data_IF_607168116062
#
_entry.id   IF_607168116062
#
_cell.length_a   1.000
_cell.length_b   1.000
_cell.length_c   1.000
_cell.angle_alpha   90.00
_cell.angle_beta   90.00
_cell.angle_gamma   90.00
#
_symmetry.space_group_name_H-M   'P 1'
#
loop_
_entity.id
_entity.type
_entity.pdbx_description
1 polymer ?
#
# COMPACT_ATOMS: atom_id res chain seq x y z
N UNK A 1 -12.35 9.68 -6.40
CA UNK A 1 -12.33 9.28 -5.55
C UNK A 1 -10.98 8.99 -4.93
N UNK A 2 -11.07 8.80 -3.88
CA UNK A 2 -10.01 8.74 -2.77
C UNK A 2 -8.99 7.23 -3.39
N UNK A 3 -7.44 7.26 -3.35
CA UNK A 3 -6.99 6.56 -3.77
C UNK A 3 -7.03 5.34 -2.53
N UNK A 4 -7.56 5.05 -1.64
CA UNK A 4 -7.10 4.39 -0.82
C UNK A 4 -8.78 3.76 -0.55
N UNK A 5 -10.01 3.81 -1.28
CA UNK A 5 -11.44 3.45 -1.47
C UNK A 5 -11.47 2.27 -1.33
N UNK A 6 -10.21 1.46 -2.00
CA UNK A 6 -10.77 0.13 -1.90
C UNK A 6 -9.39 -1.02 -1.34
N UNK A 7 -8.58 -0.29 -0.47
CA UNK A 7 -7.84 -0.66 -0.12
C UNK A 7 -7.92 -1.16 1.26
N UNK A 8 -7.87 -2.50 2.22
CA UNK A 8 -8.19 -2.69 3.59
C UNK A 8 -7.28 -2.95 3.98
N UNK A 9 -7.01 -3.16 5.76
CA UNK A 9 -6.17 -3.80 6.71
C UNK A 9 -6.10 -4.94 6.44
N UNK A 10 -4.65 -5.55 6.44
CA UNK A 10 -4.04 -6.85 5.93
C UNK A 10 -4.27 -7.10 4.44
N UNK A 11 -4.65 -6.50 3.65
CA UNK A 11 -4.34 -6.33 1.90
C UNK A 11 -2.77 -6.19 2.26
N UNK A 12 -2.41 -7.10 1.21
CA UNK A 12 -1.04 -6.82 0.09
C UNK A 12 -1.50 -5.96 -0.68
N UNK A 13 -0.12 -5.16 -0.88
CA UNK A 13 0.02 -4.20 -1.90
C UNK A 13 1.02 -3.89 -2.17
N UNK A 14 0.61 -3.25 -4.13
CA UNK A 14 2.11 -2.72 -4.36
C UNK A 14 2.03 -1.22 -4.24
N UNK A 15 2.94 -0.29 -3.58
CA UNK A 15 2.92 1.05 -3.77
C UNK A 15 4.22 1.46 -4.76
N UNK A 16 3.87 2.26 -6.09
CA UNK A 16 4.89 2.82 -6.53
C UNK A 16 4.77 4.50 -6.11
N UNK A 17 6.12 4.76 -5.61
CA UNK A 17 6.23 6.23 -5.06
C UNK A 17 8.14 6.74 -5.76
N UNK A 18 8.22 7.46 -6.41
CA UNK A 18 9.38 8.17 -6.76
C UNK A 18 10.52 7.33 -7.62
N UNK A 19 9.89 6.47 -8.48
CA UNK A 19 10.41 5.19 -9.30
C UNK A 19 10.77 3.95 -8.20
N UNK A 20 10.47 4.02 -7.01
CA UNK A 20 10.59 2.80 -6.19
C UNK A 20 9.19 2.14 -5.98
N UNK A 21 9.27 0.57 -6.57
CA UNK A 21 8.54 -0.57 -6.24
C UNK A 21 8.35 -1.15 -5.01
N UNK A 22 7.36 -0.89 -3.84
CA UNK A 22 7.41 -1.58 -2.47
C UNK A 22 6.17 -2.42 -2.38
N UNK A 23 6.15 -3.34 -1.88
CA UNK A 23 6.10 -4.84 -1.55
C UNK A 23 5.42 -4.98 -0.18
N UNK A 24 4.20 -4.71 0.85
CA UNK A 24 3.89 -4.67 1.98
C UNK A 24 2.59 -5.47 2.33
N UNK A 25 1.88 -5.35 3.70
CA UNK A 25 1.11 -5.64 3.87
C UNK A 25 0.12 -4.40 4.57
N UNK A 26 -0.67 -4.14 4.20
CA UNK A 26 -1.51 -2.86 4.79
C UNK A 26 -1.67 -2.97 6.17
N UNK A 27 -1.18 -1.82 7.21
CA UNK A 27 -1.00 -1.96 8.76
C UNK A 27 -2.51 -0.90 9.08
N UNK A 28 -2.57 0.56 8.30
CA UNK A 28 -3.43 1.10 9.00
C UNK A 28 -3.26 2.44 7.50
N UNK A 29 -4.89 2.38 7.33
CA UNK A 29 -5.31 3.70 6.36
C UNK A 29 -5.35 4.60 7.06
N UNK A 30 -5.24 6.48 7.13
CA UNK A 30 -5.69 7.48 7.15
C UNK A 30 -6.01 8.05 6.09
N UNK A 31 -6.52 9.27 6.37
CA UNK A 31 -7.46 10.04 5.40
C UNK A 31 -6.54 10.32 3.94
N UNK A 32 -5.35 10.69 4.13
CA UNK A 32 -4.05 11.02 3.76
C UNK A 32 -2.77 10.01 3.97
N UNK A 33 -2.96 9.38 4.24
CA UNK A 33 -1.71 7.98 4.89
C UNK A 33 -1.93 6.56 4.44
N UNK A 34 -1.02 6.42 4.00
CA UNK A 34 -1.14 4.26 3.79
C UNK A 34 0.25 4.11 4.77
N UNK A 35 0.07 3.30 5.76
CA UNK A 35 1.20 2.50 6.06
C UNK A 35 1.26 0.92 5.99
N UNK A 36 2.56 0.82 5.82
CA UNK A 36 2.57 -0.69 4.78
C UNK A 36 3.53 -1.17 5.84
N UNK A 37 3.54 -2.52 6.25
CA UNK A 37 4.33 -3.55 6.55
C UNK A 37 5.22 -4.53 5.87
N UNK A 38 6.79 -3.92 5.13
CA UNK A 38 7.20 -4.43 4.26
C UNK A 38 7.81 -6.10 4.36
N UNK A 39 8.46 -6.26 3.22
CA UNK A 39 8.88 -8.16 3.13
C UNK A 39 9.93 -7.79 4.22
N UNK A 40 10.57 -7.10 4.08
CA UNK A 40 12.13 -6.19 4.84
C UNK A 40 11.79 -6.33 6.36
N UNK A 41 10.54 -6.14 6.88
CA UNK A 41 10.04 -6.06 8.04
C UNK A 41 10.21 -4.91 8.63
N UNK A 42 10.43 -4.11 7.73
CA UNK A 42 10.16 -2.54 8.02
C UNK A 42 8.51 -1.77 7.74
N UNK A 43 8.01 -0.85 8.91
CA UNK A 43 7.16 -0.01 8.15
C UNK A 43 7.24 1.28 7.14
N UNK A 44 6.49 1.13 6.79
CA UNK A 44 6.79 2.49 5.39
C UNK A 44 5.72 3.14 5.19
N UNK A 45 5.31 4.30 5.51
CA UNK A 45 4.56 5.33 5.64
C UNK A 45 4.29 6.09 4.18
N UNK A 46 3.54 6.19 3.47
CA UNK A 46 2.84 7.09 2.76
C UNK A 46 2.07 7.84 2.34
N UNK A 47 2.05 9.35 2.06
CA UNK A 47 1.36 10.35 2.07
C UNK A 47 0.61 10.04 0.60
N UNK A 48 -0.91 10.03 0.28
CA UNK A 48 -1.15 9.86 -0.46
C UNK A 48 -1.06 10.58 -1.85
N UNK A 49 -0.58 11.83 -1.94
CA UNK A 49 0.13 12.79 -2.89
C UNK A 49 1.55 11.89 -3.05
N UNK A 50 2.38 11.09 -2.56
CA UNK A 50 3.44 10.74 -2.64
C UNK A 50 3.00 9.80 -3.54
N UNK A 51 2.19 8.68 -3.44
CA UNK A 51 1.96 7.44 -4.36
C UNK A 51 1.70 7.75 -5.96
N UNK A 52 2.15 7.12 -6.44
CA UNK A 52 2.59 7.21 -8.19
C UNK A 52 0.75 6.13 -8.42
N UNK A 53 1.46 5.13 -7.60
CA UNK A 53 0.54 3.88 -8.35
C UNK A 53 0.06 3.05 -7.36
N UNK A 54 -1.26 2.43 -6.90
CA UNK A 54 -1.66 1.56 -5.93
C UNK A 54 -2.28 0.50 -6.25
N UNK A 55 -1.71 -0.87 -6.55
CA UNK A 55 -2.77 -1.81 -6.64
C UNK A 55 -2.72 -3.43 -5.34
N UNK A 56 -3.77 -3.62 -5.42
CA UNK A 56 -4.06 -4.61 -4.19
C UNK A 56 -3.35 -6.32 -5.11
N UNK A 57 -2.64 -7.11 -4.38
CA UNK A 57 -2.18 -8.12 -4.90
C UNK A 57 -3.22 -8.98 -4.03
N UNK A 58 -4.18 -9.81 -5.49
CA UNK A 58 -5.13 -11.07 -4.83
C UNK A 58 -3.92 -11.93 -4.56
N UNK A 59 -4.68 -12.71 -3.80
CA UNK A 59 -4.02 -14.48 -3.99
C UNK A 59 -4.57 -15.06 -5.35
N UNK A 60 -4.02 -16.04 -5.81
CA UNK A 60 -4.22 -16.64 -7.19
C UNK A 60 -5.64 -17.81 -6.62
N UNK A 61 -6.34 -17.15 -7.52
CA UNK A 61 -7.35 -18.06 -7.23
C UNK A 61 -7.42 -19.47 -7.56
N UNK A 62 -7.11 -20.49 -6.11
CA UNK A 62 -6.99 -21.91 -6.36
C UNK A 62 -7.81 -23.10 -7.44
#
# INVERSE_FOLDING_TARGET
>A
MTKFQNVKINDKVIVENDNRTTIGTVMTIGEHQLSIHTADNRLSTYHINDIDELAILLDPVA
#
